data_IF_741910011659
#
_entry.id   IF_741910011659
#
_cell.length_a   1.000
_cell.length_b   1.000
_cell.length_c   1.000
_cell.angle_alpha   90.00
_cell.angle_beta   90.00
_cell.angle_gamma   90.00
#
_symmetry.space_group_name_H-M   'P 1'
#
loop_
_entity.id
_entity.type
_entity.pdbx_description
1 polymer ?
#
# COMPACT_ATOMS: atom_id res chain seq x y z
N UNK A 1 21.21 -33.95 -22.29
CA UNK A 1 22.58 -33.53 -21.65
C UNK A 1 22.02 -31.42 -21.09
N UNK A 2 20.36 -32.08 -20.05
CA UNK A 2 20.70 -30.53 -19.42
C UNK A 2 21.35 -30.16 -18.90
N UNK A 3 21.52 -28.85 -19.37
CA UNK A 3 22.32 -28.08 -18.84
C UNK A 3 22.02 -27.02 -17.43
N UNK A 4 22.64 -27.62 -16.62
CA UNK A 4 22.36 -27.04 -15.31
C UNK A 4 23.09 -25.61 -15.00
N UNK A 5 22.12 -24.57 -15.08
CA UNK A 5 22.89 -23.18 -15.25
C UNK A 5 23.70 -23.12 -13.65
N UNK A 6 24.84 -22.38 -14.05
CA UNK A 6 25.77 -21.93 -12.86
C UNK A 6 25.14 -22.16 -12.02
N UNK A 7 25.45 -22.45 -10.58
CA UNK A 7 24.73 -22.16 -9.18
C UNK A 7 24.20 -20.54 -8.98
N UNK A 8 25.50 -19.31 -9.20
CA UNK A 8 25.47 -18.50 -9.02
C UNK A 8 24.24 -17.47 -9.78
N UNK A 9 23.92 -18.17 -10.86
CA UNK A 9 22.82 -17.79 -11.61
C UNK A 9 21.13 -17.97 -11.42
N UNK A 10 21.24 -18.54 -10.46
CA UNK A 10 20.29 -19.48 -9.73
C UNK A 10 19.66 -19.07 -8.53
N UNK A 11 20.96 -18.63 -7.81
CA UNK A 11 21.20 -17.61 -6.56
C UNK A 11 20.97 -16.07 -6.69
N UNK A 12 20.98 -15.65 -7.75
CA UNK A 12 21.34 -14.85 -8.05
C UNK A 12 19.49 -14.41 -8.64
N UNK A 13 18.84 -14.80 -9.54
CA UNK A 13 17.47 -15.25 -9.25
C UNK A 13 16.08 -15.99 -8.16
N UNK A 14 16.86 -16.02 -7.43
CA UNK A 14 16.11 -16.38 -6.08
C UNK A 14 15.59 -15.13 -5.53
N UNK A 15 17.20 -13.85 -5.29
CA UNK A 15 16.91 -13.47 -4.53
C UNK A 15 16.22 -12.15 -5.30
N UNK A 16 16.43 -12.11 -6.65
CA UNK A 16 15.43 -11.31 -7.51
C UNK A 16 13.53 -11.09 -7.17
N UNK A 17 13.28 -12.50 -7.34
CA UNK A 17 11.77 -13.29 -6.78
C UNK A 17 11.61 -12.84 -5.33
N UNK A 18 12.46 -12.89 -4.43
CA UNK A 18 12.68 -12.85 -3.21
C UNK A 18 12.22 -11.22 -3.29
N UNK A 19 12.48 -10.27 -3.88
CA UNK A 19 12.74 -9.16 -4.11
C UNK A 19 11.37 -8.50 -4.55
N UNK A 20 10.87 -8.95 -5.57
CA UNK A 20 9.62 -9.29 -6.19
C UNK A 20 8.30 -9.41 -4.85
N UNK A 21 8.27 -11.06 -4.35
CA UNK A 21 7.51 -11.38 -3.40
C UNK A 21 7.58 -10.00 -2.73
N UNK A 22 8.56 -9.57 -1.60
CA UNK A 22 8.38 -8.52 -0.68
C UNK A 22 7.93 -7.25 -1.10
N UNK A 23 8.12 -7.28 -2.58
CA UNK A 23 6.90 -5.46 -2.93
C UNK A 23 5.57 -6.07 -2.66
N UNK A 24 5.79 -7.18 -3.50
CA UNK A 24 4.10 -7.53 -3.94
C UNK A 24 3.16 -7.30 -2.34
N UNK A 25 3.83 -7.92 -1.25
CA UNK A 25 3.37 -7.72 0.06
C UNK A 25 3.00 -6.73 0.48
N UNK A 26 4.16 -5.66 0.18
CA UNK A 26 4.11 -4.26 0.62
C UNK A 26 3.09 -3.39 0.16
N UNK A 27 2.87 -3.81 -1.10
CA UNK A 27 1.96 -3.24 -1.67
C UNK A 27 0.12 -3.15 -1.62
N UNK A 28 -0.23 -4.09 -1.10
CA UNK A 28 -1.31 -4.17 -0.10
C UNK A 28 -1.73 -3.25 0.53
N UNK A 29 0.09 -2.95 1.22
CA UNK A 29 -0.05 -1.85 1.98
C UNK A 29 -0.67 -0.08 1.32
N UNK A 30 0.90 -0.57 0.40
CA UNK A 30 0.98 0.61 -0.49
C UNK A 30 0.49 0.69 -2.25
N UNK A 31 -0.84 1.08 -2.37
CA UNK A 31 -1.28 0.68 -2.96
C UNK A 31 -0.39 1.58 -4.73
N UNK A 32 -0.92 0.92 -5.20
CA UNK A 32 0.29 1.47 -7.10
C UNK A 32 -0.87 2.30 -7.47
N UNK A 33 -2.04 2.55 -7.15
CA UNK A 33 -3.05 3.42 -8.24
C UNK A 33 -2.28 4.92 -7.27
N UNK A 34 -1.69 4.77 -6.07
CA UNK A 34 -1.68 6.45 -5.20
C UNK A 34 0.23 6.57 -6.16
N UNK A 35 0.52 5.84 -6.64
CA UNK A 35 1.69 6.19 -7.18
C UNK A 35 2.00 7.01 -8.07
N UNK A 36 0.75 7.15 -8.50
CA UNK A 36 0.28 8.50 -9.61
C UNK A 36 -0.15 9.67 -8.74
N UNK A 37 0.36 11.01 -9.04
CA UNK A 37 -0.16 12.09 -8.23
C UNK A 37 0.51 12.40 -7.22
N UNK A 38 -0.33 13.28 -6.11
CA UNK A 38 0.39 13.38 -4.82
C UNK A 38 1.09 12.74 -3.77
N UNK A 39 -0.03 11.60 -3.79
CA UNK A 39 1.05 10.24 -2.80
C UNK A 39 1.99 9.61 -3.15
N UNK A 40 2.61 9.89 -4.18
CA UNK A 40 4.03 9.20 -5.08
C UNK A 40 4.75 9.31 -4.02
N UNK A 41 5.21 10.11 -3.39
CA UNK A 41 6.31 10.00 -2.96
C UNK A 41 6.17 9.15 -1.59
N UNK A 42 4.63 9.59 -0.81
CA UNK A 42 4.72 8.70 0.45
C UNK A 42 4.88 7.06 0.23
N UNK A 43 4.03 7.19 -0.79
CA UNK A 43 4.00 5.34 -0.98
C UNK A 43 5.42 4.66 -1.33
N UNK A 44 6.70 5.80 -2.65
CA UNK A 44 7.44 4.76 -2.64
C UNK A 44 8.30 5.42 -1.61
N UNK A 45 8.60 5.78 -0.57
CA UNK A 45 9.30 6.02 0.68
C UNK A 45 9.16 5.03 1.51
N UNK A 46 7.70 4.59 1.97
CA UNK A 46 7.08 3.48 2.52
C UNK A 46 7.44 1.87 1.94
N UNK A 47 7.55 1.94 0.49
CA UNK A 47 8.14 0.91 -0.26
C UNK A 47 9.51 0.23 0.31
N UNK A 48 10.31 1.22 -0.06
CA UNK A 48 11.87 1.54 0.14
C UNK A 48 11.86 1.16 1.81
N UNK A 49 11.36 1.46 2.63
CA UNK A 49 11.50 0.91 4.40
C UNK A 49 10.68 -0.27 4.66
N UNK A 50 10.02 -0.61 4.13
CA UNK A 50 9.21 -2.10 4.20
C UNK A 50 10.26 -3.08 3.19
N UNK A 51 10.90 -2.92 2.18
CA UNK A 51 11.79 -3.67 1.49
C UNK A 51 12.82 -3.09 2.40
N UNK A 52 13.72 -2.45 2.58
CA UNK A 52 14.97 -2.40 3.46
C UNK A 52 14.42 -3.07 4.94
N UNK A 53 13.52 -2.92 5.70
CA UNK A 53 13.13 -3.72 7.04
C UNK A 53 12.91 -5.40 6.50
N UNK A 54 12.59 -5.32 5.65
CA UNK A 54 12.88 -6.92 5.35
C UNK A 54 13.29 -7.60 4.82
N UNK A 55 14.46 -6.88 3.87
CA UNK A 55 15.48 -7.75 3.29
C UNK A 55 16.86 -7.32 3.83
N UNK A 56 16.57 -6.40 4.76
CA UNK A 56 18.11 -6.18 5.22
C UNK A 56 19.28 -5.45 4.40
N UNK A 57 18.86 -5.08 3.31
CA UNK A 57 19.70 -4.04 2.69
C UNK A 57 18.80 -2.69 2.21
N UNK A 58 20.14 -1.72 1.51
CA UNK A 58 19.21 -0.62 1.53
C UNK A 58 18.85 -0.82 -0.13
N UNK A 59 18.05 0.23 -0.65
CA UNK A 59 17.29 0.69 -1.62
C UNK A 59 17.12 1.74 -1.92
N UNK A 60 17.15 2.01 -3.14
CA UNK A 60 16.63 3.19 -4.02
C UNK A 60 15.48 3.48 -4.24
N UNK A 61 14.74 5.02 -4.54
CA UNK A 61 13.72 4.97 -4.88
C UNK A 61 13.43 4.61 -6.92
N UNK A 62 14.47 4.59 -7.23
CA UNK A 62 14.90 4.26 -8.54
C UNK A 62 14.93 2.78 -9.18
N UNK A 63 15.43 1.60 -8.02
CA UNK A 63 15.13 0.53 -7.97
C UNK A 63 13.89 -0.24 -7.54
N UNK A 64 13.23 0.40 -6.62
CA UNK A 64 11.92 0.07 -6.12
C UNK A 64 10.93 0.44 -7.72
N UNK A 65 10.66 1.53 -8.33
CA UNK A 65 10.38 1.79 -9.35
C UNK A 65 10.34 1.10 -10.50
N UNK A 66 12.02 0.06 -10.88
CA UNK A 66 11.97 -0.36 -11.83
C UNK A 66 11.06 -1.54 -11.37
N UNK A 67 11.21 -2.01 -10.18
CA UNK A 67 11.28 -3.62 -9.82
C UNK A 67 8.83 -3.59 -9.71
N UNK A 68 8.55 -2.22 -9.61
CA UNK A 68 7.17 -1.76 -9.83
C UNK A 68 6.49 -2.44 -11.20
N UNK A 69 7.53 -1.49 -11.81
CA UNK A 69 7.09 -1.94 -13.55
C UNK A 69 7.01 -2.64 -14.08
N UNK A 70 7.88 -3.59 -13.58
CA UNK A 70 7.98 -5.30 -13.79
C UNK A 70 6.28 -6.01 -13.73
N UNK A 71 5.74 -5.33 -12.89
CA UNK A 71 4.36 -5.95 -12.34
C UNK A 71 3.05 -4.93 -12.90
N UNK A 72 3.33 -3.48 -12.67
CA UNK A 72 2.13 -2.44 -12.87
C UNK A 72 2.98 -1.64 -13.97
N UNK A 73 2.04 -1.88 -15.30
CA UNK A 73 2.55 -0.62 -16.09
C UNK A 73 2.03 0.35 -15.51
N UNK A 74 3.00 1.15 -15.11
CA UNK A 74 2.92 2.45 -14.79
C UNK A 74 1.87 3.54 -15.65
N UNK A 75 2.29 3.85 -16.75
CA UNK A 75 2.31 3.94 -17.62
C UNK A 75 0.42 4.03 -17.74
N UNK A 76 -0.43 2.57 -17.80
CA UNK A 76 -1.81 2.48 -17.45
C UNK A 76 -2.53 2.28 -16.40
N UNK A 77 -1.20 2.39 -15.31
CA UNK A 77 -2.21 2.62 -14.35
C UNK A 77 -2.57 3.80 -13.48
N UNK A 78 -3.83 4.07 -14.48
CA UNK A 78 -4.82 5.27 -14.19
C UNK A 78 -4.69 5.52 -12.69
N UNK A 79 -5.23 6.86 -12.33
CA UNK A 79 -5.66 7.04 -10.98
C UNK A 79 -7.30 7.02 -11.57
N UNK A 80 -7.43 6.06 -11.21
CA UNK A 80 -8.97 5.59 -11.17
C UNK A 80 -9.65 6.42 -10.37
N UNK A 81 -10.07 7.06 -10.86
CA UNK A 81 -11.47 7.95 -10.14
C UNK A 81 -12.22 7.27 -9.16
N UNK A 82 -11.95 6.15 -8.44
CA UNK A 82 -12.77 5.33 -7.81
C UNK A 82 -12.00 4.97 -6.71
N UNK A 83 -11.25 5.53 -6.46
CA UNK A 83 -10.31 6.12 -5.12
C UNK A 83 -11.37 6.82 -4.03
N UNK A 84 -12.01 7.71 -4.95
CA UNK A 84 -12.68 8.84 -3.83
C UNK A 84 -13.68 8.35 -3.17
N UNK A 85 -14.60 7.02 -3.52
CA UNK A 85 -15.21 6.62 -2.84
C UNK A 85 -15.10 5.22 -2.14
N UNK A 86 -13.52 6.05 -1.47
CA UNK A 86 -12.84 4.94 0.00
C UNK A 86 -13.11 6.58 0.78
N UNK A 87 -13.69 7.70 0.76
CA UNK A 87 -14.41 8.30 1.50
C UNK A 87 -15.78 8.26 1.84
N UNK A 88 -16.40 7.68 3.20
CA UNK A 88 -17.65 7.52 2.74
C UNK A 88 -17.72 9.19 3.25
N UNK A 89 -18.49 9.87 2.02
CA UNK A 89 -18.50 11.09 1.77
C UNK A 89 -20.13 11.53 2.27
N UNK A 90 -20.72 10.81 3.56
CA UNK A 90 -21.82 11.14 3.84
C UNK A 90 -21.90 10.26 5.02
N UNK A 91 -20.90 9.78 5.76
CA UNK A 91 -21.38 9.13 7.38
C UNK A 91 -21.16 10.30 8.27
N UNK A 92 -22.44 11.30 8.55
CA UNK A 92 -22.82 12.03 9.40
C UNK A 92 -22.57 11.29 10.52
N UNK A 93 -21.23 12.22 10.96
CA UNK A 93 -20.81 11.12 12.51
C UNK A 93 -22.26 11.45 13.38
N UNK A 94 -22.75 10.28 13.51
CA UNK A 94 -23.65 10.31 14.81
C UNK A 94 -23.28 9.79 16.38
N UNK A 95 -23.13 10.00 17.24
CA UNK A 95 -22.50 9.90 18.35
C UNK A 95 -23.28 8.24 18.81
N UNK A 96 -23.03 6.92 18.41
CA UNK A 96 -23.36 5.73 19.32
C UNK A 96 -25.10 6.10 20.49
N UNK A 97 -26.16 5.72 20.60
CA UNK A 97 -26.89 5.66 21.53
C UNK A 97 -27.10 5.47 22.72
N UNK A 98 -25.75 4.96 23.01
CA UNK A 98 -25.11 4.74 24.39
C UNK A 98 -24.33 6.01 24.61
N UNK A 99 -24.20 6.83 24.08
CA UNK A 99 -23.36 8.00 24.47
C UNK A 99 -24.39 9.31 23.76
N UNK A 100 -25.40 9.41 23.42
CA UNK A 100 -26.03 10.63 23.32
C UNK A 100 -26.83 10.82 24.96
N UNK A 101 -27.27 12.00 24.85
CA UNK A 101 -27.22 12.63 26.03
C UNK A 101 -28.86 12.16 26.95
N UNK A 102 -29.15 11.84 27.68
CA UNK A 102 -30.45 10.88 27.85
C UNK A 102 -31.26 12.34 28.43
N UNK A 103 -32.33 12.68 27.65
CA UNK A 103 -32.86 13.86 27.96
C UNK A 103 -33.89 13.18 29.82
N UNK A 104 -32.87 14.13 30.61
CA UNK A 104 -33.70 14.13 31.85
C UNK A 104 -34.95 14.75 32.13
N UNK A 105 -35.75 13.89 31.54
CA UNK A 105 -37.31 14.89 31.80
C UNK A 105 -37.32 15.11 33.07
N UNK A 106 -37.34 16.34 33.57
CA UNK A 106 -37.48 17.11 34.88
C UNK A 106 -38.64 17.50 34.44
N UNK A 107 -39.63 16.38 35.04
CA UNK A 107 -40.84 15.95 35.63
C UNK A 107 -41.11 16.50 36.82
N UNK A 108 -41.92 18.45 36.98
CA UNK A 108 -42.23 18.84 38.00
C UNK A 108 -43.18 19.51 37.68
N UNK A 109 -44.89 19.49 37.71
CA UNK A 109 -45.53 19.95 38.96
C UNK A 109 -45.49 20.64 39.76
N UNK A 110 -45.88 21.72 40.19
CA UNK A 110 -47.00 22.17 40.23
C UNK A 110 -47.00 23.77 40.10
#
# INVERSE_FOLDING_TARGET
>A
MDSVPPVSSQNQEVEELKVELKLLEAMEIYRPNKLVGVHRNFVLVGLVESLERRLDRPFTTKEVLEVVDRFYNLEKVTASESDDDAFEEDEEFTLPPELAPTKVSKKEES
#
